data_IF_524082139069
#
_entry.id   IF_524082139069
#
_cell.length_a   1.000
_cell.length_b   1.000
_cell.length_c   1.000
_cell.angle_alpha   90.00
_cell.angle_beta   90.00
_cell.angle_gamma   90.00
#
_symmetry.space_group_name_H-M   'P 1'
#
loop_
_entity.id
_entity.type
_entity.pdbx_description
1 polymer ?
#
# COMPACT_ATOMS: atom_id res chain seq x y z
N UNK A 1 19.35 18.33 2.77
CA UNK A 1 18.52 17.02 2.55
C UNK A 1 17.30 17.26 1.71
N UNK A 2 17.23 17.00 0.38
CA UNK A 2 15.63 16.83 -0.41
C UNK A 2 15.14 16.19 -0.18
N UNK A 3 13.97 16.70 -0.46
CA UNK A 3 12.23 15.78 0.03
C UNK A 3 12.33 14.47 -0.42
N UNK A 4 12.94 13.89 -1.81
CA UNK A 4 13.59 12.47 -2.11
C UNK A 4 14.46 11.65 -0.93
N UNK A 5 15.42 12.23 -0.25
CA UNK A 5 16.11 11.79 0.71
C UNK A 5 15.51 11.89 1.90
N UNK A 6 14.75 12.85 2.48
CA UNK A 6 13.68 12.05 3.20
C UNK A 6 12.89 11.66 3.56
N UNK A 7 12.22 11.22 2.31
CA UNK A 7 11.25 10.29 2.14
C UNK A 7 11.73 8.90 2.58
N UNK A 8 12.67 9.14 1.60
CA UNK A 8 13.72 7.20 1.80
C UNK A 8 14.15 7.07 3.03
N UNK A 9 14.69 7.71 4.43
CA UNK A 9 14.90 7.67 5.34
C UNK A 9 13.72 7.06 6.23
N UNK A 10 12.81 7.86 5.73
CA UNK A 10 11.12 7.58 6.55
C UNK A 10 11.17 6.27 6.12
N UNK A 11 11.20 5.79 5.04
CA UNK A 11 10.96 4.30 4.31
C UNK A 11 11.49 4.00 5.08
N UNK A 12 12.92 3.26 5.27
CA UNK A 12 13.92 2.67 5.57
C UNK A 12 13.24 2.57 7.18
N UNK A 13 12.99 3.21 7.96
CA UNK A 13 12.58 3.19 9.32
C UNK A 13 11.57 2.80 9.29
N UNK A 14 10.48 2.70 8.70
CA UNK A 14 9.12 2.10 8.28
C UNK A 14 9.34 1.07 8.65
N UNK A 15 10.43 0.06 7.74
CA UNK A 15 10.47 -1.06 7.10
C UNK A 15 11.44 -2.26 8.48
N UNK A 16 12.48 -1.39 8.97
CA UNK A 16 12.92 -1.52 10.23
C UNK A 16 11.86 -2.36 10.68
N UNK A 17 10.69 -1.86 11.33
CA UNK A 17 9.44 -1.77 12.24
C UNK A 17 8.43 -3.54 11.96
N UNK A 18 7.83 -3.15 10.17
CA UNK A 18 7.00 -3.95 10.00
C UNK A 18 7.93 -4.76 8.80
N UNK A 19 7.49 -6.19 8.56
CA UNK A 19 7.58 -7.22 7.53
C UNK A 19 6.03 -7.60 7.17
N UNK A 20 6.03 -8.12 5.92
CA UNK A 20 4.95 -8.64 5.37
C UNK A 20 5.19 -10.19 5.04
N UNK A 21 4.65 -10.86 5.43
CA UNK A 21 4.28 -12.87 5.15
C UNK A 21 3.54 -13.31 4.49
N UNK A 22 3.26 -14.31 4.23
CA UNK A 22 2.17 -14.65 3.11
C UNK A 22 0.86 -14.67 4.08
N UNK A 23 0.69 -14.69 5.55
CA UNK A 23 -0.34 -14.38 5.92
C UNK A 23 -0.64 -12.84 6.35
N UNK A 24 0.18 -12.11 6.76
CA UNK A 24 -0.07 -10.87 6.68
C UNK A 24 0.73 -9.99 5.74
N UNK A 25 0.53 -9.89 4.49
CA UNK A 25 1.20 -9.17 3.47
C UNK A 25 1.82 -7.65 3.82
N UNK A 26 2.73 -7.62 3.49
CA UNK A 26 3.18 -5.83 3.53
C UNK A 26 2.25 -5.36 2.40
N UNK A 27 1.52 -4.44 2.68
CA UNK A 27 0.71 -3.67 1.39
C UNK A 27 1.48 -2.08 1.76
N UNK A 28 2.26 -2.15 0.23
CA UNK A 28 2.82 -0.99 0.03
C UNK A 28 2.04 0.03 -0.89
N UNK A 29 2.66 1.19 -1.14
CA UNK A 29 2.05 2.40 -2.32
C UNK A 29 3.39 2.95 -2.60
N UNK A 30 3.33 3.54 -3.95
CA UNK A 30 3.90 4.52 -4.54
C UNK A 30 3.15 5.64 -5.39
N UNK A 31 3.41 6.59 -5.50
CA UNK A 31 3.06 7.89 -5.62
C UNK A 31 4.37 8.41 -6.59
N UNK A 32 3.44 8.48 -8.08
CA UNK A 32 4.57 9.16 -9.09
C UNK A 32 3.90 10.46 -9.61
N UNK A 33 4.15 11.31 -10.79
CA UNK A 33 3.64 12.89 -11.08
C UNK A 33 1.96 12.28 -11.64
N UNK A 34 1.94 10.94 -12.14
CA UNK A 34 0.58 11.39 -12.77
C UNK A 34 0.04 9.88 -12.11
N UNK A 35 0.45 8.87 -11.38
CA UNK A 35 -0.28 7.70 -11.61
C UNK A 35 0.07 7.26 -10.08
N UNK A 36 -0.39 6.23 -9.06
CA UNK A 36 -0.59 5.78 -7.92
C UNK A 36 -0.57 4.50 -7.93
N UNK A 37 0.39 4.11 -7.25
CA UNK A 37 0.92 2.74 -7.11
C UNK A 37 0.36 2.07 -6.26
N UNK A 38 -0.50 0.95 -5.96
CA UNK A 38 -0.24 -0.13 -4.83
C UNK A 38 -0.18 -1.45 -4.52
N UNK A 39 0.51 -1.77 -4.23
CA UNK A 39 1.54 -3.49 -4.22
C UNK A 39 1.21 -4.12 -2.70
N UNK A 40 1.00 -5.83 -2.56
CA UNK A 40 0.99 -6.52 -2.11
C UNK A 40 2.34 -7.25 -1.87
N UNK A 41 3.24 -7.60 -0.92
CA UNK A 41 4.49 -8.00 -0.92
C UNK A 41 4.90 -9.26 0.44
N UNK A 42 5.39 -10.51 0.02
CA UNK A 42 5.55 -11.51 0.95
C UNK A 42 7.04 -10.99 1.20
N UNK A 43 7.42 -10.37 2.24
CA UNK A 43 8.87 -10.40 2.33
C UNK A 43 9.83 -11.38 2.85
N UNK A 44 8.76 -12.58 3.35
CA UNK A 44 9.98 -13.72 3.66
C UNK A 44 10.48 -14.57 2.33
N UNK A 45 9.80 -14.31 1.35
CA UNK A 45 10.02 -14.59 0.02
C UNK A 45 10.65 -13.72 -0.81
N UNK A 46 10.46 -12.35 -0.80
CA UNK A 46 10.67 -11.16 -1.14
C UNK A 46 9.75 -10.87 -2.76
N UNK A 47 8.88 -11.69 -2.62
CA UNK A 47 7.94 -11.53 -3.98
C UNK A 47 7.09 -10.49 -3.59
N UNK A 48 6.57 -9.82 -5.01
CA UNK A 48 5.26 -9.52 -4.96
C UNK A 48 4.05 -10.02 -4.95
N UNK A 49 3.02 -10.43 -4.48
CA UNK A 49 1.78 -11.53 -4.84
C UNK A 49 0.98 -10.44 -6.01
N UNK A 50 0.77 -9.25 -5.77
CA UNK A 50 0.05 -8.30 -6.81
C UNK A 50 0.23 -7.07 -6.39
N UNK A 51 -0.29 -6.27 -7.67
CA UNK A 51 0.15 -4.95 -7.77
C UNK A 51 -0.95 -4.20 -8.99
N UNK A 52 -1.85 -3.24 -8.56
CA UNK A 52 -2.60 -1.93 -9.32
C UNK A 52 -2.03 -0.66 -9.40
N UNK A 53 -2.41 -0.29 -10.39
CA UNK A 53 -2.75 1.19 -10.26
C UNK A 53 -3.47 2.14 -11.05
N UNK A 54 -3.89 3.72 -10.45
CA UNK A 54 -4.43 4.13 -11.08
C UNK A 54 -3.86 5.55 -11.37
N UNK A 55 -5.06 6.73 -12.05
CA UNK A 55 -4.61 7.76 -12.21
C UNK A 55 -4.74 8.58 -10.67
N UNK A 56 -3.84 9.61 -10.70
CA UNK A 56 -3.71 10.06 -9.08
C UNK A 56 -4.75 10.99 -8.87
N UNK A 57 -5.68 10.53 -8.44
CA UNK A 57 -7.39 11.41 -8.73
C UNK A 57 -8.17 10.29 -7.38
N UNK A 58 -8.38 11.20 -6.21
CA UNK A 58 -9.40 10.67 -5.69
C UNK A 58 -10.54 9.21 -6.00
N UNK A 59 -11.38 9.79 -6.47
CA UNK A 59 -12.28 8.74 -7.07
C UNK A 59 -11.77 7.48 -7.85
N UNK A 60 -10.40 7.87 -8.73
CA UNK A 60 -10.10 6.62 -9.20
C UNK A 60 -9.39 5.65 -7.94
N UNK A 61 -8.64 6.17 -6.64
CA UNK A 61 -7.72 5.96 -5.90
C UNK A 61 -9.01 4.79 -5.15
N UNK A 62 -10.15 5.42 -5.07
CA UNK A 62 -11.19 4.36 -4.89
C UNK A 62 -11.96 3.12 -5.42
N UNK A 63 -11.75 3.89 -6.47
CA UNK A 63 -12.21 2.54 -7.07
C UNK A 63 -10.96 1.60 -7.41
N UNK A 64 -10.02 2.10 -7.89
CA UNK A 64 -8.98 0.86 -7.72
C UNK A 64 -8.53 0.10 -5.89
N UNK A 65 -8.56 0.48 -4.94
CA UNK A 65 -8.68 0.17 -3.07
C UNK A 65 -9.76 -0.45 -3.41
N UNK A 66 -10.70 -0.55 -3.84
CA UNK A 66 -12.29 -1.53 -4.23
C UNK A 66 -11.80 -3.02 -5.10
N UNK A 67 -11.36 -2.52 -6.16
CA UNK A 67 -10.56 -3.56 -6.41
C UNK A 67 -9.52 -4.75 -5.97
N UNK A 68 -8.68 -3.52 -5.80
CA UNK A 68 -7.26 -4.30 -4.78
C UNK A 68 -7.81 -5.17 -3.88
N UNK A 69 -8.80 -4.47 -3.14
CA UNK A 69 -9.48 -5.44 -1.75
C UNK A 69 -10.54 -6.65 -2.23
N UNK A 70 -11.03 -6.71 -3.15
CA UNK A 70 -11.83 -7.77 -3.96
C UNK A 70 -10.57 -8.88 -4.53
N UNK A 71 -9.58 -8.57 -4.88
CA UNK A 71 -8.54 -9.39 -5.26
C UNK A 71 -7.94 -10.07 -4.08
N UNK A 72 -7.60 -8.94 -2.98
CA UNK A 72 -6.70 -9.83 -2.04
C UNK A 72 -8.08 -11.06 -1.51
N UNK A 73 -9.20 -10.55 -1.28
CA UNK A 73 -10.21 -11.57 -1.22
C UNK A 73 -10.15 -12.98 -1.30
N UNK A 74 -10.07 -12.49 -2.78
CA UNK A 74 -9.95 -13.79 -3.70
C UNK A 74 -8.95 -14.68 -3.25
N UNK A 75 -7.59 -13.97 -2.67
CA UNK A 75 -6.31 -14.87 -2.32
C UNK A 75 -6.49 -15.28 -1.42
N UNK A 76 -7.93 -15.07 -0.37
CA UNK A 76 -7.92 -15.19 1.22
C UNK A 76 -7.06 -14.37 2.22
N UNK A 77 -6.65 -13.34 1.64
CA UNK A 77 -5.90 -12.59 2.45
C UNK A 77 -7.28 -11.32 2.54
N UNK A 78 -6.89 -10.93 4.39
CA UNK A 78 -7.72 -10.34 4.72
C UNK A 78 -7.28 -9.19 5.83
N UNK A 79 -6.13 -9.25 5.89
CA UNK A 79 -5.53 -8.38 6.90
C UNK A 79 -3.91 -8.25 6.37
N UNK A 80 -3.26 -6.98 6.69
CA UNK A 80 -1.97 -6.89 6.14
C UNK A 80 -1.14 -5.82 7.16
N UNK A 81 -0.45 -5.43 7.37
CA UNK A 81 0.52 -3.96 7.40
C UNK A 81 0.88 -3.52 6.21
N UNK A 82 0.53 -2.18 6.37
CA UNK A 82 0.49 -0.98 6.34
C UNK A 82 1.79 -0.51 5.91
N UNK A 83 2.49 -0.05 4.83
CA UNK A 83 3.98 0.70 4.36
C UNK A 83 3.45 1.47 3.68
N UNK A 84 3.41 2.79 4.33
CA UNK A 84 3.16 4.26 3.44
C UNK A 84 4.22 4.71 2.28
N UNK A 85 5.19 4.05 2.56
CA UNK A 85 6.46 3.86 1.68
C UNK A 85 7.18 5.33 1.87
N UNK A 86 7.08 5.64 3.07
CA UNK A 86 7.98 7.16 3.86
C UNK A 86 7.12 8.40 3.16
N UNK A 87 6.04 8.20 2.35
CA UNK A 87 4.97 9.04 2.42
C UNK A 87 4.40 9.54 3.46
N UNK A 88 3.93 10.75 3.88
CA UNK A 88 3.08 11.46 4.98
C UNK A 88 1.61 10.38 5.03
N UNK A 89 1.39 10.05 5.99
CA UNK A 89 -0.01 9.46 6.22
C UNK A 89 -0.94 10.38 6.51
N UNK A 90 -1.32 10.89 4.85
CA UNK A 90 -2.46 11.90 4.20
C UNK A 90 -2.75 12.20 3.27
N UNK A 91 -4.33 12.77 2.89
CA UNK A 91 -4.54 12.80 1.35
C UNK A 91 -4.89 11.36 0.74
N UNK A 92 -4.18 11.00 -0.93
CA UNK A 92 -4.63 9.93 -1.18
C UNK A 92 -4.05 8.42 -0.47
N UNK A 93 -2.65 8.65 -0.06
CA UNK A 93 -2.03 7.78 0.80
C UNK A 93 -3.36 7.18 2.01
N UNK A 94 -3.62 8.24 2.54
CA UNK A 94 -4.75 7.75 4.15
C UNK A 94 -6.09 7.33 3.06
N UNK A 95 -6.56 7.72 2.27
CA UNK A 95 -7.59 7.61 1.48
C UNK A 95 -7.57 6.24 0.92
N UNK A 96 -6.47 5.47 0.26
CA UNK A 96 -6.21 4.49 -0.14
C UNK A 96 -6.43 3.59 1.22
N UNK A 97 -5.74 3.60 2.41
CA UNK A 97 -5.96 2.70 3.63
C UNK A 97 -7.14 2.84 3.76
N UNK A 98 -7.81 3.93 3.71
CA UNK A 98 -9.18 4.11 4.50
C UNK A 98 -10.32 3.03 3.61
N UNK A 99 -10.27 3.40 2.35
CA UNK A 99 -11.26 2.38 1.56
C UNK A 99 -10.50 1.04 1.23
N UNK A 100 -9.56 0.64 1.82
CA UNK A 100 -9.02 -1.13 1.86
C UNK A 100 -10.25 -1.54 2.94
N UNK A 101 -9.77 -0.58 4.36
CA UNK A 101 -10.80 -0.49 5.57
C UNK A 101 -11.96 -0.78 5.72
N UNK A 102 -12.93 0.05 4.84
CA UNK A 102 -14.07 0.05 4.57
C UNK A 102 -14.61 -1.42 3.50
N UNK A 103 -13.86 -1.89 3.52
CA UNK A 103 -13.98 -2.90 2.24
C UNK A 103 -13.54 -4.35 2.75
N UNK A 104 -13.46 -3.88 4.27
CA UNK A 104 -12.98 -5.28 5.31
C UNK A 104 -11.76 -6.00 4.78
N UNK A 105 -10.98 -5.09 4.80
CA UNK A 105 -8.73 -5.07 5.10
C UNK A 105 -8.51 -4.53 6.28
N UNK A 106 -8.27 -5.54 7.22
CA UNK A 106 -7.56 -5.01 8.01
C UNK A 106 -6.33 -4.68 8.23
N UNK A 107 -5.45 -3.56 8.11
CA UNK A 107 -4.45 -2.55 7.97
C UNK A 107 -4.61 -2.06 8.79
#
# INVERSE_FOLDING_TARGET
MNKKDRREKRKMHIRKKISGTADVPRIFVFKSNRYFYAGVANDDTSTVIMSKMSKKKAEDIKKMAKEFATSLKKKKIDKGVFDRSGYRYHGLVALFADELRNNGIKI
#
